data_IF_320410538151
#
_entry.id   IF_320410538151
#
_cell.length_a   1.000
_cell.length_b   1.000
_cell.length_c   1.000
_cell.angle_alpha   90.00
_cell.angle_beta   90.00
_cell.angle_gamma   90.00
#
_symmetry.space_group_name_H-M   'P 1'
#
loop_
_entity.id
_entity.type
_entity.pdbx_description
1 polymer ?
#
# COMPACT_ATOMS: atom_id res chain seq x y z
N UNK A 1 14.07 6.03 -3.25
CA UNK A 1 13.32 6.70 -4.01
C UNK A 1 11.57 5.95 -3.77
N UNK A 2 11.17 6.29 -3.10
CA UNK A 2 9.48 5.66 -2.42
C UNK A 2 9.04 7.06 -1.31
N UNK A 3 7.97 7.19 -1.89
CA UNK A 3 7.15 8.67 -1.45
C UNK A 3 5.58 8.52 -1.32
N UNK A 4 5.19 9.53 -0.63
CA UNK A 4 3.32 9.79 -0.83
C UNK A 4 3.52 10.24 -1.71
N UNK A 5 2.35 9.74 -2.64
CA UNK A 5 2.21 9.92 -3.89
C UNK A 5 3.76 9.73 -5.20
N UNK A 6 3.83 8.43 -4.88
CA UNK A 6 4.63 7.24 -5.64
C UNK A 6 6.02 7.28 -5.50
N UNK A 7 6.90 6.41 -5.93
CA UNK A 7 8.46 5.75 -6.13
C UNK A 7 8.45 5.78 -7.06
N UNK A 8 9.54 5.51 -7.70
CA UNK A 8 10.19 4.74 -8.81
C UNK A 8 9.71 3.26 -8.80
N UNK A 9 8.13 3.01 -9.13
CA UNK A 9 7.48 1.70 -9.02
C UNK A 9 6.93 1.56 -10.30
N UNK A 10 6.99 0.27 -10.83
CA UNK A 10 6.34 0.46 -12.04
C UNK A 10 6.06 -1.26 -11.91
N UNK A 11 4.16 -1.23 -11.52
CA UNK A 11 3.74 -2.41 -11.25
C UNK A 11 2.65 -2.35 -12.52
N UNK A 12 2.53 -3.76 -12.98
CA UNK A 12 1.73 -4.26 -13.94
C UNK A 12 1.13 -5.46 -13.36
N UNK A 13 -0.07 -5.10 -13.36
CA UNK A 13 -1.16 -6.32 -12.97
C UNK A 13 -2.04 -6.79 -14.06
N UNK A 14 -2.01 -7.89 -14.34
CA UNK A 14 -3.18 -8.57 -15.20
C UNK A 14 -4.20 -9.78 -14.89
N UNK A 15 -5.26 -9.42 -14.92
CA UNK A 15 -6.41 -10.66 -15.00
C UNK A 15 -6.62 -10.81 -16.34
N UNK A 16 -7.66 -12.01 -16.47
CA UNK A 16 -8.58 -12.68 -17.77
C UNK A 16 -10.08 -12.55 -17.61
N UNK A 17 -10.16 -11.57 -16.61
CA UNK A 17 -11.58 -11.70 -16.17
C UNK A 17 -12.51 -10.60 -16.98
N UNK A 18 -13.71 -10.14 -17.57
CA UNK A 18 -14.06 -9.05 -18.45
C UNK A 18 -15.09 -8.93 -17.77
N UNK A 19 -14.18 -7.15 -17.55
CA UNK A 19 -14.15 -6.38 -16.39
C UNK A 19 -14.95 -4.70 -17.11
N UNK A 20 -16.06 -3.97 -16.89
CA UNK A 20 -16.13 -3.05 -17.69
C UNK A 20 -15.01 -1.61 -17.18
N UNK A 21 -14.38 -0.91 -17.90
CA UNK A 21 -13.46 0.26 -17.75
C UNK A 21 -13.72 0.77 -16.72
N UNK A 22 -14.69 1.37 -16.01
CA UNK A 22 -15.33 2.22 -15.06
C UNK A 22 -15.42 1.32 -14.05
N UNK A 23 -15.53 -0.15 -13.43
CA UNK A 23 -14.93 -0.81 -12.83
C UNK A 23 -13.84 -0.83 -12.04
N UNK A 24 -12.94 -1.51 -13.73
CA UNK A 24 -11.56 -1.58 -13.50
C UNK A 24 -11.17 -0.71 -12.80
N UNK A 25 -11.13 0.74 -13.32
CA UNK A 25 -10.72 2.06 -12.55
C UNK A 25 -10.68 2.06 -11.44
N UNK A 26 -12.06 1.97 -11.05
CA UNK A 26 -12.30 2.08 -9.23
C UNK A 26 -11.77 0.76 -8.65
N UNK A 27 -11.70 -0.46 -9.14
CA UNK A 27 -10.38 -1.45 -8.34
C UNK A 27 -9.57 -0.38 -8.12
N UNK A 28 -8.88 -0.52 -9.39
CA UNK A 28 -7.37 -0.05 -9.16
C UNK A 28 -7.12 1.42 -8.30
N UNK A 29 -7.94 2.37 -8.52
CA UNK A 29 -7.82 3.33 -7.69
C UNK A 29 -7.75 3.30 -6.39
N UNK A 30 -8.66 2.42 -5.56
CA UNK A 30 -8.95 2.07 -4.44
C UNK A 30 -7.84 0.95 -3.93
N UNK A 31 -7.36 0.02 -4.96
CA UNK A 31 -6.07 -0.68 -4.44
C UNK A 31 -4.59 0.31 -4.22
N UNK A 32 -4.67 1.29 -5.18
CA UNK A 32 -3.36 1.93 -5.31
C UNK A 32 -3.78 2.84 -3.62
N UNK A 33 -4.46 3.49 -3.28
CA UNK A 33 -4.67 4.15 -2.08
C UNK A 33 -4.65 3.76 -0.37
N UNK A 34 -4.66 2.11 -0.69
CA UNK A 34 -4.56 1.68 0.43
C UNK A 34 -3.25 0.61 0.48
N UNK A 35 -2.67 0.68 -0.60
CA UNK A 35 -0.98 0.20 -1.04
C UNK A 35 -0.08 0.65 -1.33
N UNK A 36 0.51 1.03 -2.11
CA UNK A 36 1.38 1.85 -3.20
C UNK A 36 1.46 3.68 -2.45
N UNK A 37 0.20 4.01 -2.55
CA UNK A 37 -0.05 5.14 -1.84
C UNK A 37 0.00 5.46 -0.37
N UNK A 38 0.37 4.45 0.87
CA UNK A 38 0.83 4.28 2.03
C UNK A 38 1.48 3.33 2.36
N UNK A 39 2.70 3.70 1.46
CA UNK A 39 3.91 3.39 1.98
C UNK A 39 5.26 4.45 1.15
N UNK A 40 6.09 4.66 2.04
CA UNK A 40 7.15 5.22 1.34
C UNK A 40 8.53 5.11 2.07
N UNK A 41 9.66 5.36 1.55
CA UNK A 41 11.49 4.73 1.95
C UNK A 41 12.43 5.77 2.39
N UNK A 42 12.49 6.46 2.02
CA UNK A 42 13.27 7.37 1.93
C UNK A 42 12.25 8.77 1.40
N UNK A 43 11.06 9.14 1.20
CA UNK A 43 10.61 9.99 1.48
C UNK A 43 10.39 11.05 -0.31
N UNK A 44 11.39 10.33 -1.21
CA UNK A 44 11.49 11.16 -2.37
C UNK A 44 10.60 10.56 -3.51
N UNK A 45 9.88 11.96 -3.90
CA UNK A 45 8.97 11.23 -4.85
C UNK A 45 9.63 10.80 -6.83
N UNK A 46 9.19 10.30 -7.14
CA UNK A 46 10.05 9.63 -8.27
C UNK A 46 8.81 10.36 -9.36
N UNK A 47 10.10 10.88 -11.13
CA UNK A 47 9.53 11.56 -11.84
C UNK A 47 8.55 10.18 -13.25
N UNK A 48 9.07 8.96 -12.53
CA UNK A 48 8.38 7.61 -13.37
C UNK A 48 7.33 7.09 -13.26
N UNK A 49 6.46 7.42 -12.07
CA UNK A 49 5.93 6.40 -11.34
C UNK A 49 4.67 5.87 -12.39
N UNK A 50 4.70 4.33 -12.51
CA UNK A 50 3.17 3.97 -13.24
C UNK A 50 2.60 2.71 -12.42
N UNK A 51 1.23 2.44 -12.10
CA UNK A 51 0.54 1.44 -12.26
C UNK A 51 -0.53 0.73 -12.90
N UNK A 52 -0.54 -0.27 -13.63
CA UNK A 52 -1.64 -0.34 -14.59
C UNK A 52 -2.24 -1.76 -14.16
N UNK A 53 -3.36 -2.03 -14.00
CA UNK A 53 -4.07 -2.86 -13.81
C UNK A 53 -4.95 -3.22 -15.17
N UNK A 54 -4.68 -4.33 -15.65
CA UNK A 54 -5.19 -4.52 -17.22
C UNK A 54 -6.20 -5.94 -17.08
N UNK A 55 -7.17 -5.86 -17.17
CA UNK A 55 -8.64 -7.02 -17.71
C UNK A 55 -8.18 -7.26 -19.10
N UNK A 56 -7.98 -8.57 -19.22
CA UNK A 56 -7.62 -9.41 -20.89
C UNK A 56 -9.36 -9.81 -21.65
N UNK A 57 -10.31 -9.87 -20.58
CA UNK A 57 -11.11 -10.75 -20.57
C UNK A 57 -11.42 -12.17 -21.34
N UNK A 58 -9.78 -12.94 -21.13
CA UNK A 58 -9.75 -14.10 -21.98
C UNK A 58 -10.40 -15.02 -21.32
N UNK A 59 -10.85 -14.76 -20.11
CA UNK A 59 -11.89 -16.19 -19.12
C UNK A 59 -12.65 -16.48 -19.74
N UNK A 60 -14.00 -15.62 -20.46
CA UNK A 60 -15.10 -15.39 -20.46
C UNK A 60 -15.72 -15.62 -19.24
N UNK A 61 -14.90 -15.07 -18.00
CA UNK A 61 -15.52 -15.09 -16.65
C UNK A 61 -16.35 -12.89 -16.84
N UNK A 62 -17.48 -13.00 -17.27
CA UNK A 62 -17.78 -11.15 -16.89
C UNK A 62 -18.12 -11.16 -15.31
N UNK A 63 -17.27 -10.35 -15.08
CA UNK A 63 -17.76 -9.51 -13.72
C UNK A 63 -18.89 -8.69 -13.77
N UNK A 64 -20.42 -8.92 -13.00
CA UNK A 64 -21.07 -8.34 -13.29
C UNK A 64 -21.72 -7.36 -11.94
N UNK A 65 -22.02 -5.74 -12.14
CA UNK A 65 -21.88 -5.08 -11.14
C UNK A 65 -22.74 -5.54 -10.01
N UNK A 66 -22.72 -5.38 -8.66
CA UNK A 66 -23.39 -5.63 -7.28
C UNK A 66 -23.02 -7.42 -7.21
N UNK A 67 -22.00 -8.48 -7.81
CA UNK A 67 -22.20 -9.77 -7.67
C UNK A 67 -21.11 -10.03 -7.02
N UNK A 68 -21.54 -11.28 -6.12
CA UNK A 68 -20.31 -11.94 -5.69
C UNK A 68 -19.52 -12.24 -6.53
N UNK A 69 -19.23 -12.32 -7.69
CA UNK A 69 -17.63 -12.21 -8.16
C UNK A 69 -16.97 -10.95 -8.03
N UNK A 70 -17.97 -9.40 -8.54
CA UNK A 70 -17.55 -8.45 -8.08
C UNK A 70 -16.81 -8.19 -6.96
N UNK A 71 -17.43 -8.56 -5.53
CA UNK A 71 -16.43 -8.40 -4.41
C UNK A 71 -15.58 -9.39 -4.28
N UNK A 72 -15.37 -10.22 -4.75
CA UNK A 72 -14.34 -11.43 -4.78
C UNK A 72 -13.21 -11.11 -5.52
N UNK A 73 -13.39 -10.48 -6.42
CA UNK A 73 -11.90 -10.01 -7.59
C UNK A 73 -11.63 -8.71 -6.84
N UNK A 74 -12.74 -7.78 -6.50
CA UNK A 74 -12.23 -6.65 -5.90
C UNK A 74 -11.56 -6.95 -4.31
N UNK A 75 -11.71 -7.69 -3.33
CA UNK A 75 -11.07 -7.99 -2.67
C UNK A 75 -9.92 -8.77 -2.98
N UNK A 76 -9.11 -9.47 -3.60
CA UNK A 76 -7.97 -10.38 -4.33
C UNK A 76 -7.48 -9.23 -4.69
N UNK A 77 -7.94 -8.56 -5.78
CA UNK A 77 -7.03 -7.71 -6.55
C UNK A 77 -6.32 -6.58 -5.13
N UNK A 78 -7.38 -6.28 -3.92
CA UNK A 78 -6.64 -5.06 -3.00
C UNK A 78 -5.73 -5.74 -2.57
N UNK A 79 -5.89 -6.95 -1.90
CA UNK A 79 -5.08 -8.12 -1.27
C UNK A 79 -3.76 -8.12 -1.96
N UNK A 80 -3.58 -8.57 -3.01
CA UNK A 80 -2.16 -8.20 -4.33
C UNK A 80 -1.67 -7.39 -4.04
N UNK A 81 -2.49 -5.93 -4.44
CA UNK A 81 -1.78 -4.66 -4.00
C UNK A 81 -0.72 -4.20 -2.64
N UNK A 82 -1.72 -4.95 -1.53
CA UNK A 82 -1.10 -4.75 -0.40
C UNK A 82 0.33 -5.47 -0.21
N UNK A 83 0.29 -6.71 -0.48
CA UNK A 83 1.03 -7.53 -0.68
C UNK A 83 2.29 -7.07 -1.70
N UNK A 84 2.16 -6.41 -2.76
CA UNK A 84 3.11 -5.52 -3.98
C UNK A 84 3.77 -4.56 -2.95
N UNK A 85 3.02 -4.28 -2.18
CA UNK A 85 3.64 -2.85 -1.28
C UNK A 85 4.50 -2.96 -0.40
N UNK A 86 3.93 -4.27 0.44
CA UNK A 86 5.06 -5.12 1.19
C UNK A 86 6.06 -5.51 0.65
N UNK A 87 6.03 -5.84 -0.35
CA UNK A 87 7.37 -6.41 -0.69
C UNK A 87 8.35 -5.43 -1.02
N UNK A 88 7.75 -4.30 -1.54
CA UNK A 88 8.73 -3.57 -1.74
C UNK A 88 9.29 -2.79 -0.81
N UNK A 89 8.90 -2.97 0.12
CA UNK A 89 9.09 -2.01 1.52
C UNK A 89 10.46 -2.92 2.27
N UNK A 90 9.69 -4.40 2.24
CA UNK A 90 11.16 -5.66 2.93
C UNK A 90 12.52 -5.46 1.48
N UNK A 91 12.36 -5.31 0.09
CA UNK A 91 13.35 -5.34 -0.49
C UNK A 91 13.76 -3.77 -0.45
N UNK A 92 13.78 -2.69 0.36
CA UNK A 92 13.76 -1.57 0.24
C UNK A 92 15.64 -1.55 0.47
N UNK A 93 16.19 -0.73 -0.54
CA UNK A 93 17.88 -0.38 -0.04
C UNK A 93 17.96 -0.35 1.34
N UNK A 94 18.79 -1.16 2.03
CA UNK A 94 19.16 -1.32 3.24
C UNK A 94 18.33 -1.23 4.59
N UNK A 95 17.21 -2.25 3.69
CA UNK A 95 16.16 -3.29 4.71
C UNK A 95 16.47 -4.26 5.59
N UNK A 96 16.47 -3.73 6.89
CA UNK A 96 16.64 -4.39 7.89
C UNK A 96 15.43 -4.78 9.16
N UNK A 97 14.12 -3.96 8.75
CA UNK A 97 13.47 -4.24 9.13
C UNK A 97 11.61 -3.10 8.52
N UNK A 98 10.79 -3.92 9.08
CA UNK A 98 9.64 -3.72 8.60
C UNK A 98 8.60 -2.83 9.78
N UNK A 99 8.44 -1.57 9.27
CA UNK A 99 7.53 -0.95 10.30
C UNK A 99 6.51 -0.33 10.04
N UNK A 100 5.22 -0.37 11.03
CA UNK A 100 3.80 -0.32 10.50
C UNK A 100 3.73 1.03 11.66
N UNK A 101 2.92 2.15 11.20
CA UNK A 101 2.69 2.96 11.61
C UNK A 101 1.01 3.25 11.77
N UNK A 102 0.20 2.89 12.61
CA UNK A 102 -1.06 3.26 13.36
C UNK A 102 -1.24 4.26 13.63
N UNK A 103 -2.34 5.22 13.35
CA UNK A 103 -2.79 6.14 13.46
C UNK A 103 -4.30 5.95 14.09
N UNK A 104 -4.50 6.62 15.82
CA UNK A 104 -5.94 6.25 15.97
C UNK A 104 -6.27 7.65 16.25
N UNK A 105 -7.53 7.80 16.52
CA UNK A 105 -8.59 9.00 16.84
C UNK A 105 -8.42 10.01 16.39
N UNK A 106 -7.98 9.94 14.78
CA UNK A 106 -7.89 10.94 13.88
C UNK A 106 -9.26 11.46 13.67
N UNK A 107 -9.65 12.96 13.38
CA UNK A 107 -10.74 13.45 12.61
C UNK A 107 -11.12 12.78 11.53
N UNK A 108 -10.36 12.60 10.86
CA UNK A 108 -10.70 12.23 9.23
C UNK A 108 -9.26 11.29 8.62
N UNK A 109 -9.31 10.43 7.87
CA UNK A 109 -8.40 9.44 6.86
C UNK A 109 -7.31 10.28 6.61
N UNK A 110 -7.71 11.91 5.78
CA UNK A 110 -6.18 12.28 5.77
C UNK A 110 -5.44 13.37 6.89
N UNK A 111 -6.19 13.19 8.16
CA UNK A 111 -4.93 13.43 9.07
C UNK A 111 -4.87 12.25 9.60
N UNK A 112 -4.95 11.48 9.68
CA UNK A 112 -4.38 9.74 9.77
C UNK A 112 -3.44 9.85 9.16
N UNK A 113 -3.86 9.54 7.83
CA UNK A 113 -2.15 9.75 7.00
C UNK A 113 -0.93 10.64 7.13
N UNK A 114 -1.31 12.02 7.43
CA UNK A 114 -0.39 13.43 7.82
C UNK A 114 0.06 12.68 8.76
N UNK A 115 -0.17 12.50 9.93
CA UNK A 115 0.55 11.92 11.04
C UNK A 115 1.33 10.99 10.67
N UNK A 116 0.69 9.85 10.17
CA UNK A 116 1.30 8.62 10.35
C UNK A 116 2.65 8.94 8.82
N UNK A 117 2.82 9.71 7.62
CA UNK A 117 4.08 10.20 7.25
C UNK A 117 4.56 11.26 7.89
N UNK A 118 4.50 11.72 8.67
CA UNK A 118 5.29 13.13 9.33
C UNK A 118 6.11 12.05 10.54
N UNK A 119 5.65 10.89 11.36
CA UNK A 119 5.98 9.99 11.79
C UNK A 119 7.10 8.88 10.89
N UNK A 120 6.75 8.88 10.18
CA UNK A 120 6.94 7.76 9.24
C UNK A 120 8.72 8.28 8.07
N UNK A 121 8.52 9.66 7.93
CA UNK A 121 9.61 10.15 7.61
C UNK A 121 10.34 10.96 7.92
N UNK A 122 10.40 10.94 9.61
CA UNK A 122 11.18 11.60 10.50
C UNK A 122 12.52 10.18 10.70
N UNK A 123 13.72 11.00 10.35
CA UNK A 123 14.97 10.56 10.58
C UNK A 123 15.43 10.15 12.09
N UNK A 124 14.73 10.40 13.02
CA UNK A 124 14.88 10.44 14.41
C UNK A 124 13.72 9.03 14.86
N UNK A 125 12.70 8.90 14.53
CA UNK A 125 12.32 7.65 14.42
C UNK A 125 12.53 6.26 13.65
N UNK A 126 13.29 6.39 12.59
CA UNK A 126 13.47 5.43 11.72
C UNK A 126 15.40 5.04 12.21
N UNK A 127 15.60 6.08 12.93
CA UNK A 127 17.17 5.46 13.47
C UNK A 127 16.97 4.93 15.07
N UNK A 128 15.72 5.52 15.78
CA UNK A 128 15.60 4.55 17.00
C UNK A 128 15.22 3.58 16.64
N UNK A 129 14.32 3.02 15.68
CA UNK A 129 13.71 1.85 15.36
C UNK A 129 14.71 0.94 15.16
N UNK A 130 15.90 1.30 14.45
CA UNK A 130 16.57 0.43 13.94
C UNK A 130 17.77 -0.25 14.90
N UNK A 131 17.65 0.24 16.11
CA UNK A 131 18.32 0.14 17.23
C UNK A 131 17.62 -0.95 17.75
N UNK A 132 15.75 -1.11 17.85
CA UNK A 132 15.34 -1.58 19.05
C UNK A 132 15.62 -3.20 18.62
N UNK A 133 15.66 -4.33 19.38
CA UNK A 133 15.86 -5.63 19.53
C UNK A 133 14.82 -6.49 19.05
N UNK A 134 13.75 -5.82 18.88
CA UNK A 134 12.31 -7.20 18.12
C UNK A 134 12.50 -6.65 16.92
N UNK A 135 12.68 -7.67 16.11
CA UNK A 135 12.26 -8.30 14.78
C UNK A 135 11.06 -9.41 14.58
N UNK A 136 9.62 -8.34 14.22
CA UNK A 136 8.97 -8.89 13.69
C UNK A 136 7.60 -9.14 14.81
N UNK A 137 7.37 -8.71 15.76
CA UNK A 137 6.61 -8.03 16.05
C UNK A 137 6.04 -7.03 15.93
N UNK A 138 4.25 -6.85 15.54
CA UNK A 138 3.25 -6.19 15.30
C UNK A 138 3.30 -5.28 16.79
N UNK A 139 3.49 -4.14 16.58
CA UNK A 139 2.90 -3.29 18.00
C UNK A 139 1.22 -3.15 18.16
N UNK A 140 1.07 -4.42 18.69
CA UNK A 140 -0.44 -4.24 18.88
C UNK A 140 -0.70 -3.09 19.85
N UNK A 141 -1.41 -2.25 19.77
CA UNK A 141 -2.44 -1.70 20.82
C UNK A 141 -4.33 -1.92 20.18
N UNK A 142 -5.12 -2.35 21.17
CA UNK A 142 -6.23 -2.96 21.11
C UNK A 142 -7.14 -2.50 20.24
N UNK A 143 -7.71 -3.01 18.94
CA UNK A 143 -9.13 -3.29 18.03
C UNK A 143 -9.62 -2.04 17.64
N UNK A 144 -10.24 -1.72 16.84
CA UNK A 144 -11.24 -1.44 16.22
C UNK A 144 -10.92 0.46 15.66
N UNK A 145 -11.15 0.37 14.34
CA UNK A 145 -11.67 1.30 12.99
C UNK A 145 -10.21 2.53 13.13
N UNK A 146 -10.12 2.24 11.53
CA UNK A 146 -9.51 2.62 10.50
C UNK A 146 -7.77 2.32 10.84
N UNK A 147 -7.76 1.41 10.02
CA UNK A 147 -6.21 1.17 10.02
C UNK A 147 -5.80 0.79 9.07
N UNK A 148 -4.60 2.55 9.00
CA UNK A 148 -3.63 2.70 7.80
C UNK A 148 -2.64 2.21 8.10
N UNK A 149 -1.89 0.73 7.53
CA UNK A 149 -0.80 0.22 7.71
C UNK A 149 0.30 1.23 6.94
N UNK A 150 1.00 2.18 7.43
CA UNK A 150 2.65 2.73 6.46
C UNK A 150 3.75 2.11 6.60
N UNK A 151 4.32 1.97 6.04
CA UNK A 151 5.17 0.88 5.80
C UNK A 151 6.47 1.54 5.34
N UNK A 152 7.62 1.68 6.32
CA UNK A 152 9.08 1.97 5.71
C UNK A 152 9.83 1.78 6.34
N UNK A 153 11.02 1.89 5.38
CA UNK A 153 12.59 1.66 6.10
C UNK A 153 13.49 2.41 4.93
N UNK A 154 14.57 3.12 5.54
CA UNK A 154 15.94 3.13 4.83
C UNK A 154 16.67 3.75 6.06
N UNK A 155 18.43 2.75 6.17
CA UNK A 155 19.46 3.72 6.35
C UNK A 155 20.31 2.82 4.85
N UNK A 156 20.95 4.00 3.62
CA UNK A 156 21.64 5.13 4.54
C UNK A 156 21.61 6.04 2.84
#
# INVERSE_FOLDING_TARGET
MIGPDFATLLSFVFTDAEISQSLLDKIHSESLKDSFDAITIDGDTSPNDSSCLVATGGSGVKIKKSSQLEITIKKEIKALFKELAKLLVVDAEGATKFISVNVQNAKNENQAKEVAFTVALSPLVKTACLEMTQTGEEYWLPLEDVSLLMIFLKLL
#
